data_IF_199447874519
#
_entry.id   IF_199447874519
#
_cell.length_a   1.000
_cell.length_b   1.000
_cell.length_c   1.000
_cell.angle_alpha   90.00
_cell.angle_beta   90.00
_cell.angle_gamma   90.00
#
_symmetry.space_group_name_H-M   'P 1'
#
loop_
_entity.id
_entity.type
_entity.pdbx_description
1 polymer ?
#
# COMPACT_ATOMS: atom_id res chain seq x y z
N UNK A 1 13.96 -9.01 -9.48
CA UNK A 1 13.36 -8.22 -10.40
C UNK A 1 11.97 -7.64 -10.10
N UNK A 2 11.85 -6.38 -10.11
CA UNK A 2 10.61 -5.69 -9.47
C UNK A 2 9.57 -5.78 -10.46
N UNK A 3 8.57 -6.31 -9.77
CA UNK A 3 7.35 -6.87 -11.31
C UNK A 3 6.09 -5.51 -10.75
N UNK A 4 5.78 -4.25 -11.92
CA UNK A 4 5.21 -2.74 -11.69
C UNK A 4 3.71 -3.60 -11.10
N UNK A 5 3.06 -2.93 -10.25
CA UNK A 5 1.84 -3.05 -9.87
C UNK A 5 1.10 -2.31 -9.94
N UNK A 6 -0.04 -2.59 -10.17
CA UNK A 6 -1.78 -2.00 -10.61
C UNK A 6 -1.87 -0.44 -9.44
N UNK A 7 -1.43 -1.07 -8.82
CA UNK A 7 -1.84 -0.57 -7.45
C UNK A 7 -0.72 1.15 -7.55
N UNK A 8 0.25 1.28 -8.01
CA UNK A 8 1.22 2.77 -7.72
C UNK A 8 0.30 3.73 -8.55
N UNK A 9 -0.21 3.54 -9.20
CA UNK A 9 -0.86 4.57 -9.98
C UNK A 9 -1.84 5.03 -8.84
N UNK A 10 -2.92 4.36 -8.15
CA UNK A 10 -3.23 4.45 -7.22
C UNK A 10 -2.96 5.30 -5.94
N UNK A 11 -1.93 5.02 -5.82
CA UNK A 11 -0.90 5.06 -4.67
C UNK A 11 -0.24 6.59 -5.29
N UNK A 12 0.02 7.41 -6.28
CA UNK A 12 0.29 8.72 -6.63
C UNK A 12 -0.51 9.38 -6.91
N UNK A 13 -1.65 8.85 -7.21
CA UNK A 13 -3.02 9.58 -7.23
C UNK A 13 -3.57 10.18 -6.07
N UNK A 14 -3.74 9.39 -5.12
CA UNK A 14 -3.82 9.01 -3.49
C UNK A 14 -2.89 10.38 -2.85
N UNK A 15 -1.38 10.60 -3.24
CA UNK A 15 -0.21 11.08 -2.41
C UNK A 15 -0.74 12.76 -3.06
N UNK A 16 -1.40 13.17 -4.07
CA UNK A 16 -1.52 14.82 -4.36
C UNK A 16 -2.83 14.98 -3.90
N UNK A 17 -3.46 14.24 -3.40
CA UNK A 17 -4.55 14.40 -3.18
C UNK A 17 -5.17 14.58 -1.37
N UNK A 18 -4.04 13.29 -0.64
CA UNK A 18 -4.16 13.49 0.96
C UNK A 18 -3.13 13.62 1.48
N UNK A 19 -2.85 14.40 2.68
CA UNK A 19 -1.69 14.52 3.19
C UNK A 19 -1.04 13.01 4.01
N UNK A 20 -2.17 12.07 3.68
CA UNK A 20 -1.63 10.83 4.75
C UNK A 20 -2.63 9.72 2.99
N UNK A 21 -1.62 8.34 3.34
CA UNK A 21 -1.84 7.15 2.91
C UNK A 21 -1.69 5.84 3.64
N UNK A 22 -2.76 5.15 3.32
CA UNK A 22 -2.78 4.21 4.53
C UNK A 22 -2.90 2.84 3.15
N UNK A 23 -1.78 2.18 3.34
CA UNK A 23 -1.58 0.72 2.38
C UNK A 23 -1.69 0.01 2.97
N UNK A 24 -2.95 -1.08 3.29
CA UNK A 24 -3.32 -1.86 4.28
C UNK A 24 -3.13 -3.46 3.02
N UNK A 25 -3.11 -4.60 3.38
CA UNK A 25 -3.28 -5.52 2.77
C UNK A 25 -2.60 -6.90 3.02
N UNK A 26 -2.98 -8.46 2.98
CA UNK A 26 -2.14 -9.55 3.24
C UNK A 26 -0.87 -9.34 3.65
N UNK A 27 0.10 -10.02 4.90
CA UNK A 27 1.73 -10.46 4.72
C UNK A 27 1.90 -10.56 3.17
N UNK A 28 3.33 -10.04 3.06
CA UNK A 28 4.09 -10.49 1.82
C UNK A 28 3.81 -10.08 0.73
N UNK A 29 2.67 -9.33 0.00
CA UNK A 29 2.18 -9.02 -1.32
C UNK A 29 2.78 -8.01 -1.59
N UNK A 30 4.02 -7.94 -0.85
CA UNK A 30 4.67 -6.56 -1.40
C UNK A 30 4.87 -5.47 -1.02
N UNK A 31 3.78 -4.71 -0.13
CA UNK A 31 3.42 -3.12 0.50
C UNK A 31 4.94 -2.69 0.28
N UNK A 32 5.44 -2.75 1.26
CA UNK A 32 7.30 -1.90 1.51
C UNK A 32 7.97 -1.96 0.25
N UNK A 33 7.72 -3.32 -0.65
CA UNK A 33 8.51 -2.88 -1.69
C UNK A 33 7.99 -2.30 -2.82
N UNK A 34 6.84 -2.44 -2.97
CA UNK A 34 5.84 -1.23 -3.44
C UNK A 34 6.62 0.25 -3.63
N UNK A 35 5.85 0.71 -2.21
CA UNK A 35 6.36 2.11 -1.86
C UNK A 35 8.00 1.97 -1.91
N UNK A 36 9.15 1.18 -1.84
CA UNK A 36 10.26 1.76 -2.22
C UNK A 36 10.65 2.24 -3.87
N UNK A 37 9.67 1.53 -4.28
CA UNK A 37 10.07 2.25 -5.99
C UNK A 37 8.71 3.38 -5.98
N UNK A 38 7.73 3.02 -5.50
CA UNK A 38 7.03 4.80 -5.57
C UNK A 38 7.82 5.69 -5.27
N UNK A 39 7.94 5.89 -4.10
CA UNK A 39 8.54 7.12 -2.76
C UNK A 39 9.95 7.01 -3.59
N UNK A 40 10.52 8.23 -3.55
CA UNK A 40 12.23 8.30 -3.83
C UNK A 40 13.14 8.20 -2.22
N UNK A 41 14.18 8.09 -2.38
CA UNK A 41 15.01 8.09 -0.94
C UNK A 41 14.85 8.53 0.06
N UNK A 42 14.35 10.37 -0.22
CA UNK A 42 14.08 11.33 0.90
C UNK A 42 12.74 11.17 1.52
N UNK A 43 12.19 9.71 1.38
CA UNK A 43 11.11 9.66 2.37
C UNK A 43 11.66 8.99 3.51
N UNK A 44 11.68 9.11 4.88
CA UNK A 44 12.27 8.52 6.04
C UNK A 44 11.33 7.49 6.01
N UNK A 45 11.96 6.19 6.53
CA UNK A 45 11.05 4.66 6.70
C UNK A 45 11.51 4.24 8.31
N UNK A 46 10.50 4.23 8.51
CA UNK A 46 10.75 3.59 10.03
C UNK A 46 9.38 1.96 10.22
N UNK A 47 10.26 0.99 11.01
CA UNK A 47 9.05 0.25 10.91
C UNK A 47 8.82 -0.31 12.82
N UNK A 48 7.47 -0.20 12.89
CA UNK A 48 7.58 -0.74 14.39
C UNK A 48 7.39 -1.84 14.69
N UNK A 49 7.98 -2.80 14.00
CA UNK A 49 8.52 -4.28 14.51
C UNK A 49 9.87 -4.25 15.10
N UNK A 50 10.53 -3.29 14.44
CA UNK A 50 11.55 -2.31 16.06
C UNK A 50 10.89 -1.89 17.32
N UNK A 51 11.99 -2.86 18.13
CA UNK A 51 11.77 -2.28 19.60
C UNK A 51 11.70 -1.45 20.14
N UNK A 52 12.77 -0.54 19.85
CA UNK A 52 13.26 1.25 20.20
C UNK A 52 12.41 1.89 19.62
N UNK A 53 12.02 1.88 18.02
CA UNK A 53 10.85 2.85 17.71
C UNK A 53 9.51 2.39 18.02
N UNK A 54 9.28 1.43 18.54
CA UNK A 54 7.76 0.92 18.92
C UNK A 54 7.51 1.90 20.15
N UNK A 55 8.79 1.39 21.10
CA UNK A 55 8.73 1.84 22.49
C UNK A 55 8.63 3.40 22.73
N UNK A 56 9.14 3.76 21.50
CA UNK A 56 9.47 5.76 21.77
C UNK A 56 8.01 5.97 21.48
N UNK A 57 7.23 5.43 20.37
CA UNK A 57 6.12 5.99 19.45
C UNK A 57 4.76 5.31 20.24
N UNK A 58 5.16 4.71 21.24
CA UNK A 58 4.12 4.08 22.39
C UNK A 58 4.14 5.17 23.67
N UNK A 59 5.38 5.14 24.14
CA UNK A 59 5.23 6.55 25.64
C UNK A 59 5.53 7.60 24.86
N UNK A 60 5.78 8.10 23.44
CA UNK A 60 5.73 9.46 23.57
C UNK A 60 5.60 9.44 21.79
N UNK A 61 4.02 9.52 21.66
CA UNK A 61 3.78 9.86 20.26
C UNK A 61 4.40 11.06 19.33
N UNK A 62 4.30 12.12 20.10
CA UNK A 62 4.84 13.50 19.37
C UNK A 62 6.51 13.75 19.53
N UNK A 63 6.79 12.84 20.26
CA UNK A 63 8.71 12.97 20.12
C UNK A 63 8.79 12.15 18.90
N UNK A 64 8.49 10.81 19.18
CA UNK A 64 8.49 10.17 18.21
C UNK A 64 8.37 10.66 16.06
N UNK A 65 7.31 11.23 16.47
CA UNK A 65 7.11 12.27 14.97
C UNK A 65 8.03 13.45 14.90
N UNK A 66 8.56 13.71 15.97
CA UNK A 66 9.81 15.02 15.57
C UNK A 66 10.96 14.43 15.23
N UNK A 67 11.41 12.97 15.98
CA UNK A 67 12.86 12.77 15.83
C UNK A 67 12.62 12.04 14.30
N UNK A 68 11.88 11.31 14.15
CA UNK A 68 11.03 10.98 12.40
C UNK A 68 10.31 11.72 11.88
N UNK A 69 10.55 13.28 11.40
CA UNK A 69 10.39 14.08 10.70
C UNK A 69 9.82 13.51 9.15
N UNK A 70 8.07 14.03 8.73
CA UNK A 70 7.90 13.64 7.33
C UNK A 70 8.45 14.09 6.17
N UNK A 71 8.89 13.92 5.09
CA UNK A 71 8.05 12.90 4.61
C UNK A 71 8.16 11.85 5.11
N UNK A 72 7.31 10.61 5.89
CA UNK A 72 8.04 9.36 6.48
C UNK A 72 6.78 8.03 5.90
N UNK A 73 7.19 6.97 5.62
CA UNK A 73 6.89 5.71 5.99
C UNK A 73 7.28 5.02 7.10
N UNK A 74 5.41 4.76 7.87
CA UNK A 74 5.41 4.12 8.59
C UNK A 74 5.54 2.62 8.40
N UNK A 75 6.01 1.55 9.11
CA UNK A 75 5.50 0.31 8.53
C UNK A 75 4.67 -0.43 10.23
N UNK A 76 4.15 -1.40 9.85
CA UNK A 76 3.53 -1.63 11.04
C UNK A 76 2.53 -1.16 11.97
N UNK A 77 1.53 0.27 11.39
CA UNK A 77 1.27 1.10 12.14
C UNK A 77 -0.30 0.44 12.95
N UNK A 78 -0.48 -0.62 12.90
CA UNK A 78 -1.47 -1.68 13.69
C UNK A 78 -0.66 -1.57 14.91
N UNK A 79 0.53 -1.95 15.36
CA UNK A 79 1.06 -2.02 16.37
C UNK A 79 1.18 -0.68 17.44
N UNK A 80 1.26 0.36 16.95
CA UNK A 80 0.70 1.64 18.18
C UNK A 80 -0.01 2.27 17.55
N UNK A 81 -1.44 2.21 17.49
CA UNK A 81 -2.82 2.67 17.57
C UNK A 81 -2.77 4.38 18.11
N UNK A 82 -2.28 4.42 18.87
CA UNK A 82 -2.06 6.14 19.45
C UNK A 82 -1.49 7.17 18.56
N UNK A 83 -0.45 6.08 18.00
CA UNK A 83 0.55 7.27 17.19
C UNK A 83 -0.75 7.89 15.86
N UNK A 84 -1.82 7.27 15.49
CA UNK A 84 -2.95 7.84 14.53
C UNK A 84 -3.23 9.15 15.20
N UNK A 85 -3.58 9.47 16.33
CA UNK A 85 -3.90 10.92 17.28
C UNK A 85 -3.14 11.73 17.00
N UNK A 86 -1.64 11.47 16.90
CA UNK A 86 -0.83 12.43 16.85
C UNK A 86 -0.36 12.81 15.32
N UNK A 87 -0.39 11.57 14.72
CA UNK A 87 -0.38 12.18 13.38
C UNK A 87 -1.95 13.45 13.18
N UNK A 88 -3.01 12.37 13.53
CA UNK A 88 -3.90 14.00 13.19
C UNK A 88 -3.63 15.32 13.42
N UNK A 89 -3.33 15.01 14.92
CA UNK A 89 -2.93 16.69 15.21
C UNK A 89 -1.76 17.56 14.23
N UNK A 90 -0.74 16.78 13.81
CA UNK A 90 0.48 17.15 13.47
C UNK A 90 -0.17 17.40 11.20
N UNK A 91 -1.05 16.68 10.87
CA UNK A 91 -2.19 17.16 9.68
C UNK A 91 -2.41 18.28 10.17
N UNK A 92 -3.74 18.40 11.12
CA UNK A 92 -4.33 19.25 11.33
C UNK A 92 -3.27 20.76 11.51
N UNK A 93 -2.54 20.86 12.05
CA UNK A 93 -1.53 21.65 12.43
C UNK A 93 -0.85 22.12 10.65
N UNK A 94 -0.51 21.25 10.33
CA UNK A 94 0.13 21.77 8.54
C UNK A 94 -0.77 22.25 7.62
N UNK A 95 -2.15 21.73 7.76
CA UNK A 95 -3.09 22.69 6.85
C UNK A 95 -3.63 23.53 7.44
N UNK A 96 -3.75 24.09 8.67
CA UNK A 96 -3.55 25.50 8.86
C UNK A 96 -2.42 26.23 7.94
N UNK A 97 -1.05 25.91 7.91
CA UNK A 97 -0.18 26.74 7.57
C UNK A 97 -0.12 26.62 6.28
N UNK A 98 -0.64 25.72 5.34
CA UNK A 98 -0.38 25.47 4.50
C UNK A 98 -1.55 26.60 3.52
N UNK A 99 -2.99 26.62 3.99
CA UNK A 99 -4.17 27.55 3.99
C UNK A 99 -3.05 29.05 4.16
N UNK A 100 -2.99 29.26 5.50
CA UNK A 100 -2.53 30.98 5.66
C UNK A 100 -1.24 31.61 5.00
N UNK A 101 -0.47 30.24 4.08
CA UNK A 101 0.95 31.02 3.28
C UNK A 101 -0.10 30.41 1.83
N UNK A 102 -1.28 30.09 1.25
CA UNK A 102 -1.86 29.82 0.14
C UNK A 102 -0.85 28.39 -0.73
N UNK A 103 0.01 27.50 0.36
CA UNK A 103 0.40 26.47 -0.48
C UNK A 103 -0.12 25.10 -0.32
N UNK A 104 0.42 24.56 -1.78
CA UNK A 104 -0.03 23.41 -1.82
C UNK A 104 0.12 21.96 -0.90
N UNK A 105 -1.20 21.68 -0.54
CA UNK A 105 -0.64 20.08 0.37
C UNK A 105 -0.07 19.12 -0.53
N UNK A 106 0.65 18.68 0.90
CA UNK A 106 1.54 17.82 0.59
C UNK A 106 1.80 16.28 1.15
N UNK A 107 1.94 15.39 0.71
CA UNK A 107 2.06 13.84 1.26
C UNK A 107 3.24 14.21 2.43
N UNK A 108 2.35 13.92 3.76
CA UNK A 108 3.47 13.84 5.20
C UNK A 108 3.29 11.96 5.32
N UNK A 109 2.57 11.22 5.35
CA UNK A 109 2.81 10.08 5.68
C UNK A 109 2.26 9.32 4.93
N UNK A 110 2.81 8.06 5.10
CA UNK A 110 2.55 6.60 4.19
C UNK A 110 2.22 5.25 5.22
N UNK A 111 1.15 5.11 5.74
CA UNK A 111 1.07 4.19 6.60
C UNK A 111 0.61 2.61 6.37
N UNK A 112 1.63 1.70 6.79
CA UNK A 112 1.73 0.21 5.85
C UNK A 112 0.82 -0.68 7.60
N UNK A 113 0.17 -1.46 7.34
CA UNK A 113 -0.36 -2.51 7.59
C UNK A 113 -0.80 -3.60 7.48
N UNK A 114 -0.26 -4.71 7.85
CA UNK A 114 -0.72 -5.91 7.69
C UNK A 114 -2.76 -6.53 7.70
N UNK A 115 -2.64 -5.85 9.18
CA UNK A 115 -4.32 -6.37 9.62
C UNK A 115 -5.40 -5.06 8.81
N UNK A 116 -6.23 -5.64 8.36
CA UNK A 116 -7.43 -4.70 7.84
C UNK A 116 -8.59 -4.40 8.85
N UNK A 117 -8.72 -5.37 9.82
CA UNK A 117 -10.04 -4.80 10.98
C UNK A 117 -9.40 -3.53 11.92
N UNK A 118 -8.09 -3.82 12.20
CA UNK A 118 -7.59 -2.27 13.62
C UNK A 118 -7.48 -1.78 12.63
N UNK A 119 -6.78 -1.11 11.30
CA UNK A 119 -6.35 -0.54 10.89
C UNK A 119 -7.72 0.09 10.31
N UNK A 120 -8.89 -0.63 9.64
CA UNK A 120 -9.86 0.35 9.52
C UNK A 120 -10.86 0.89 10.52
N UNK A 121 -10.59 0.64 11.82
CA UNK A 121 -11.27 0.75 12.99
C UNK A 121 -10.45 2.29 13.20
N UNK A 122 -9.60 1.98 13.91
CA UNK A 122 -8.89 2.60 14.02
C UNK A 122 -8.47 4.41 13.04
N UNK A 123 -8.38 3.87 11.86
CA UNK A 123 -8.57 5.13 11.13
C UNK A 123 -9.90 5.72 10.19
N UNK A 124 -10.92 5.22 10.29
CA UNK A 124 -11.81 5.72 10.12
C UNK A 124 -12.59 6.62 11.22
N UNK A 125 -12.01 6.28 12.52
CA UNK A 125 -12.42 7.12 13.61
C UNK A 125 -11.31 8.09 13.36
N UNK A 126 -9.75 8.08 13.35
CA UNK A 126 -9.14 9.02 13.73
C UNK A 126 -8.99 10.23 12.70
N UNK A 127 -8.36 9.50 11.14
CA UNK A 127 -7.76 9.91 9.92
C UNK A 127 -8.80 10.35 8.82
N UNK A 128 -10.56 10.01 9.06
CA UNK A 128 -11.54 10.31 8.51
C UNK A 128 -11.21 12.07 7.78
N UNK A 129 -11.06 11.73 6.48
CA UNK A 129 -11.04 13.33 5.08
C UNK A 129 -9.46 13.44 5.23
N UNK A 130 -8.63 12.66 5.83
CA UNK A 130 -7.09 13.40 5.77
C UNK A 130 -6.33 12.37 5.02
N UNK A 131 -6.81 11.03 4.91
CA UNK A 131 -6.34 9.97 4.61
C UNK A 131 -7.16 9.18 2.88
N UNK A 132 -5.90 9.04 2.18
CA UNK A 132 -6.61 8.15 0.88
C UNK A 132 -6.12 6.60 1.17
N UNK A 133 -7.02 5.58 1.13
CA UNK A 133 -7.04 3.90 1.76
C UNK A 133 -7.02 3.53 0.48
N UNK A 134 -5.79 2.36 0.64
CA UNK A 134 -5.46 1.67 -0.83
C UNK A 134 -5.44 0.06 -0.20
N UNK A 135 -5.91 -0.05 -0.85
CA UNK A 135 -5.66 -1.75 -0.38
C UNK A 135 -4.87 -2.69 -1.39
N UNK A 136 -3.77 -3.33 -0.92
CA UNK A 136 -2.85 -4.22 -2.09
C UNK A 136 -3.25 -5.47 -1.87
N UNK A 137 -3.37 -5.86 -2.83
CA UNK A 137 -3.64 -7.68 -3.01
C UNK A 137 -2.47 -8.52 -3.63
N UNK A 138 -2.18 -10.01 -3.72
CA UNK A 138 -1.08 -10.40 -3.96
C UNK A 138 -1.30 -10.20 -5.68
N UNK A 139 -0.07 -10.67 -6.22
CA UNK A 139 -0.13 -10.23 -7.98
C UNK A 139 -1.27 -10.70 -8.41
N UNK A 140 -1.93 -9.94 -9.68
CA UNK A 140 -2.92 -10.29 -10.45
C UNK A 140 -1.96 -10.90 -11.57
N UNK A 141 -2.92 -11.56 -12.57
CA UNK A 141 -2.36 -12.19 -13.87
C UNK A 141 -1.77 -11.62 -14.42
N UNK A 142 -2.83 -9.78 -14.74
CA UNK A 142 -1.91 -8.56 -15.86
C UNK A 142 -0.74 -8.26 -15.22
N UNK A 143 -0.47 -8.19 -13.78
CA UNK A 143 0.72 -7.71 -13.26
C UNK A 143 2.12 -8.94 -13.59
N UNK A 144 1.53 -10.12 -13.42
CA UNK A 144 2.71 -11.53 -13.80
C UNK A 144 3.19 -11.33 -15.05
N UNK A 145 2.11 -10.71 -16.61
CA UNK A 145 2.01 -10.94 -17.52
C UNK A 145 2.77 -9.31 -18.02
N UNK A 146 3.21 -8.55 -17.22
CA UNK A 146 3.56 -7.47 -17.84
C UNK A 146 2.47 -6.41 -18.58
N UNK A 147 0.99 -6.85 -18.43
CA UNK A 147 -0.02 -6.12 -19.21
C UNK A 147 -0.69 -4.94 -18.78
N UNK A 148 -0.89 -4.06 -19.11
CA UNK A 148 -1.78 -2.92 -18.69
C UNK A 148 -2.94 -3.44 -18.06
N UNK A 149 -3.15 -2.69 -16.98
CA UNK A 149 -4.22 -3.00 -16.00
C UNK A 149 -5.54 -1.72 -16.69
N UNK A 150 -6.61 -2.10 -16.83
CA UNK A 150 -7.44 -1.35 -16.75
C UNK A 150 -8.80 -1.38 -15.88
N UNK A 151 -9.16 0.02 -15.32
CA UNK A 151 -10.24 -0.14 -14.83
C UNK A 151 -11.70 -0.32 -15.31
N UNK A 152 -12.59 -0.78 -14.30
CA UNK A 152 -13.51 -1.68 -15.13
C UNK A 152 -14.51 0.21 -15.20
N UNK A 153 -15.21 0.26 -16.55
CA UNK A 153 -16.12 0.66 -17.05
C UNK A 153 -17.66 0.41 -17.48
N UNK A 154 -18.21 0.73 -17.43
CA UNK A 154 -20.11 0.64 -18.07
C UNK A 154 -20.23 0.91 -19.44
N UNK A 155 -19.16 1.44 -20.11
CA UNK A 155 -18.83 2.50 -21.40
C UNK A 155 -19.02 0.75 -22.51
N UNK A 156 -19.89 0.20 -22.79
CA UNK A 156 -20.04 -0.39 -24.16
C UNK A 156 -18.53 -0.36 -24.78
N UNK A 157 -19.01 0.69 -26.01
CA UNK A 157 -17.89 1.29 -26.50
C UNK A 157 -16.38 0.74 -25.99
N UNK A 158 -16.06 1.46 -25.37
CA UNK A 158 -14.66 1.64 -24.73
C UNK A 158 -14.63 -0.35 -24.32
N UNK A 159 -15.23 -0.69 -23.62
CA UNK A 159 -15.24 -2.44 -23.57
C UNK A 159 -14.80 -3.10 -24.97
N UNK A 160 -16.08 -3.00 -26.04
CA UNK A 160 -15.46 -3.21 -27.46
C UNK A 160 -14.34 -2.88 -27.80
N UNK A 161 -13.82 -1.26 -27.89
CA UNK A 161 -12.61 -0.95 -28.43
C UNK A 161 -11.36 -1.82 -27.86
N UNK A 162 -11.49 -2.26 -26.36
CA UNK A 162 -10.40 -2.81 -25.26
C UNK A 162 -9.94 -4.15 -25.74
N UNK A 163 -11.48 -5.14 -26.10
CA UNK A 163 -11.64 -6.49 -26.77
C UNK A 163 -10.90 -6.52 -28.17
N UNK A 164 -11.08 -5.35 -29.06
CA UNK A 164 -10.56 -5.87 -30.34
C UNK A 164 -8.88 -5.21 -30.13
N UNK A 165 -8.45 -4.44 -28.89
CA UNK A 165 -7.10 -4.24 -28.83
C UNK A 165 -6.21 -4.98 -28.17
N UNK A 166 -6.58 -5.61 -27.37
CA UNK A 166 -6.35 -6.77 -27.00
C UNK A 166 -5.81 -8.05 -27.50
N UNK A 167 -4.78 -7.76 -28.27
CA UNK A 167 -4.40 -9.66 -28.60
C UNK A 167 -4.05 -10.66 -27.27
N UNK A 168 -4.69 -10.44 -26.70
CA UNK A 168 -4.74 -11.33 -25.72
C UNK A 168 -4.44 -13.04 -25.78
N UNK A 169 -2.77 -13.08 -25.75
CA UNK A 169 -2.91 -15.08 -25.90
C UNK A 169 -3.81 -15.96 -24.79
N UNK A 170 -4.86 -16.21 -25.77
CA UNK A 170 -6.10 -16.65 -24.63
C UNK A 170 -5.64 -18.32 -24.37
N UNK A 171 -5.24 -17.96 -22.93
CA UNK A 171 -5.17 -19.22 -22.00
C UNK A 171 -5.61 -20.35 -22.09
N UNK A 172 -5.25 -21.69 -22.24
CA UNK A 172 -5.79 -22.55 -22.45
C UNK A 172 -6.49 -22.98 -21.01
N UNK A 173 -7.15 -23.67 -21.37
CA UNK A 173 -7.92 -24.39 -19.99
C UNK A 173 -7.20 -24.90 -18.78
N UNK A 174 -6.22 -25.44 -19.18
CA UNK A 174 -5.07 -25.95 -18.22
C UNK A 174 -3.90 -25.31 -17.72
N UNK A 175 -3.55 -24.25 -18.73
CA UNK A 175 -3.09 -23.07 -18.05
C UNK A 175 -3.61 -22.04 -17.35
N UNK A 176 -5.10 -21.80 -17.45
CA UNK A 176 -5.71 -21.23 -16.04
C UNK A 176 -5.79 -22.02 -14.74
N UNK A 177 -6.20 -23.33 -15.00
CA UNK A 177 -6.06 -23.75 -13.39
C UNK A 177 -4.43 -24.14 -12.92
N UNK A 178 -3.67 -24.21 -13.67
CA UNK A 178 -1.97 -23.99 -13.31
C UNK A 178 -1.56 -22.30 -12.57
N UNK A 179 -2.19 -21.48 -13.64
CA UNK A 179 -1.85 -20.09 -13.07
C UNK A 179 -2.91 -20.19 -11.71
N UNK A 180 -4.22 -20.77 -11.41
CA UNK A 180 -4.98 -20.88 -10.22
C UNK A 180 -4.16 -21.16 -8.93
N UNK A 181 -3.26 -22.67 -9.19
CA UNK A 181 -2.82 -23.08 -8.60
C UNK A 181 -1.28 -22.61 -7.90
N UNK A 182 -0.57 -21.83 -8.72
CA UNK A 182 0.13 -21.25 -8.81
C UNK A 182 0.50 -20.10 -7.63
N UNK A 183 -0.99 -18.99 -7.77
CA UNK A 183 -1.47 -18.17 -6.72
C UNK A 183 -0.50 -16.96 -7.28
N UNK A 184 -0.93 -15.74 -6.72
CA UNK A 184 -0.43 -14.74 -6.82
C UNK A 184 0.85 -13.77 -5.70
N UNK A 185 0.80 -15.03 -5.01
CA UNK A 185 2.30 -14.33 -3.73
C UNK A 185 3.76 -14.57 -4.60
N UNK A 186 4.28 -13.20 -4.44
CA UNK A 186 5.45 -12.33 -4.92
C UNK A 186 6.63 -13.24 -4.80
N UNK A 187 7.32 -14.14 -4.33
CA UNK A 187 7.90 -14.96 -3.89
C UNK A 187 8.06 -16.30 -4.98
N UNK A 188 6.66 -16.74 -5.38
CA UNK A 188 5.89 -17.88 -6.06
C UNK A 188 6.36 -17.10 -7.31
N UNK A 189 6.02 -15.81 -7.64
CA UNK A 189 5.74 -15.20 -9.16
C UNK A 189 7.20 -15.33 -9.47
N UNK A 190 8.20 -14.70 -8.69
CA UNK A 190 9.39 -14.56 -8.98
C UNK A 190 10.19 -15.76 -9.06
N UNK A 191 9.82 -17.07 -8.14
CA UNK A 191 10.39 -18.25 -8.49
C UNK A 191 11.70 -18.46 -6.99
N UNK A 192 11.25 -17.41 -6.08
CA UNK A 192 12.37 -17.42 -4.64
C UNK A 192 11.91 -18.60 -3.76
N UNK A 193 10.48 -19.27 -3.61
CA UNK A 193 10.53 -20.28 -2.98
C UNK A 193 9.35 -21.38 -3.70
N UNK A 194 9.65 -22.49 -2.95
CA UNK A 194 9.00 -23.48 -3.95
C UNK A 194 7.38 -23.68 -3.12
N UNK A 195 6.54 -23.77 -3.89
CA UNK A 195 5.17 -23.25 -3.87
C UNK A 195 4.34 -24.12 -2.23
N UNK A 196 4.72 -25.78 -2.23
CA UNK A 196 4.16 -26.36 -1.53
C UNK A 196 4.38 -25.74 0.21
N UNK A 197 5.99 -25.77 0.03
CA UNK A 197 6.94 -24.85 1.58
C UNK A 197 5.96 -23.91 1.83
N UNK A 198 5.89 -22.62 0.71
CA UNK A 198 5.89 -21.62 0.91
C UNK A 198 4.38 -21.18 1.82
N UNK A 199 3.22 -22.02 1.49
CA UNK A 199 2.00 -21.62 1.00
C UNK A 199 1.79 -22.80 2.59
N UNK A 200 2.25 -23.51 3.16
CA UNK A 200 2.20 -24.36 4.15
C UNK A 200 2.82 -23.81 5.69
N UNK A 201 4.02 -23.01 4.67
CA UNK A 201 4.34 -22.17 6.33
C UNK A 201 3.65 -20.83 6.50
N UNK A 202 3.10 -20.18 5.05
CA UNK A 202 2.48 -18.90 5.52
C UNK A 202 0.86 -19.54 6.15
N UNK A 203 0.41 -20.64 5.92
CA UNK A 203 -1.14 -20.70 6.76
C UNK A 203 -0.66 -20.98 8.33
N UNK A 204 0.56 -21.71 8.59
CA UNK A 204 0.85 -21.47 9.95
C UNK A 204 1.16 -20.81 10.75
N UNK A 205 1.53 -19.25 9.92
CA UNK A 205 1.91 -18.06 10.67
C UNK A 205 0.76 -16.95 11.02
#
# INVERSE_FOLDING_TARGET
>A
MYIKRTVEKSILEAAKSFPCIVLYGPRQVGKSTTLDYVFPANFNRVTLDDTEDRELAEKNPKLFLEVNPWPIIIDEIQKVPALLDAIKIKIDEQRKIWLKNNEERKLMYVLIGSNRFELQQGISETLAGRCGIIEMSSFTLREKKAMEAHLFTPKIEVLIQRSQQEKSEYLTRTQIFEEIYKGGMPDICTNVSERNIYYKSYVNT
#
